data_IF_666981243519
#
_entry.id   IF_666981243519
#
_cell.length_a   1.000
_cell.length_b   1.000
_cell.length_c   1.000
_cell.angle_alpha   90.00
_cell.angle_beta   90.00
_cell.angle_gamma   90.00
#
_symmetry.space_group_name_H-M   'P 1'
#
loop_
_entity.id
_entity.type
_entity.pdbx_description
1 polymer ?
#
# COMPACT_ATOMS: atom_id res chain seq x y z
N UNK A 1 42.84 -66.75 -18.50
CA UNK A 1 42.28 -66.47 -19.26
C UNK A 1 41.45 -65.66 -19.66
N UNK A 2 41.81 -64.20 -19.61
CA UNK A 2 41.16 -63.50 -19.73
C UNK A 2 39.83 -62.89 -20.26
N UNK A 3 38.78 -62.00 -19.79
CA UNK A 3 37.71 -61.53 -20.74
C UNK A 3 37.17 -60.68 -20.05
N UNK A 4 37.59 -59.35 -20.78
CA UNK A 4 37.01 -58.13 -20.72
C UNK A 4 35.71 -57.77 -20.80
N UNK A 5 34.97 -57.04 -19.33
CA UNK A 5 33.66 -56.36 -19.32
C UNK A 5 33.50 -55.46 -19.51
N UNK A 6 33.31 -54.54 -20.78
CA UNK A 6 32.87 -53.27 -21.20
C UNK A 6 31.68 -52.64 -20.75
N UNK A 7 32.19 -51.72 -19.45
CA UNK A 7 31.03 -51.02 -18.58
C UNK A 7 29.75 -50.03 -19.99
N UNK A 8 28.57 -49.96 -20.38
CA UNK A 8 28.13 -49.55 -21.10
C UNK A 8 26.59 -48.82 -19.86
N UNK A 9 27.03 -47.81 -19.42
CA UNK A 9 25.72 -46.68 -19.04
C UNK A 9 25.93 -45.33 -19.94
N UNK A 10 25.72 -45.68 -21.17
CA UNK A 10 25.08 -44.27 -21.88
C UNK A 10 23.72 -44.09 -21.08
N UNK A 11 23.37 -42.90 -20.54
CA UNK A 11 22.00 -42.22 -20.10
C UNK A 11 21.80 -41.50 -21.19
N UNK A 12 20.76 -41.72 -21.98
CA UNK A 12 19.78 -41.06 -22.69
C UNK A 12 18.98 -39.86 -21.96
N UNK A 13 19.63 -38.59 -22.57
CA UNK A 13 18.71 -37.83 -21.73
C UNK A 13 17.36 -37.72 -23.04
N UNK A 14 16.43 -37.73 -21.54
CA UNK A 14 14.88 -37.75 -22.10
C UNK A 14 14.66 -36.12 -23.13
N UNK A 15 13.71 -35.99 -24.02
CA UNK A 15 13.34 -35.17 -24.38
C UNK A 15 12.84 -34.21 -23.95
N UNK A 16 12.41 -34.24 -22.87
CA UNK A 16 12.07 -32.93 -22.02
C UNK A 16 13.18 -32.08 -21.46
N UNK A 17 14.57 -32.44 -21.06
CA UNK A 17 15.34 -31.43 -21.03
C UNK A 17 15.55 -30.77 -21.86
N UNK A 18 15.61 -31.29 -22.67
CA UNK A 18 15.88 -30.13 -24.62
C UNK A 18 14.60 -29.16 -24.78
N UNK A 19 13.30 -29.49 -24.34
CA UNK A 19 12.09 -28.73 -24.66
C UNK A 19 12.53 -27.70 -23.30
N UNK A 20 12.71 -27.73 -21.91
CA UNK A 20 12.94 -26.70 -21.59
C UNK A 20 13.97 -25.78 -21.58
N UNK A 21 15.50 -26.40 -22.17
CA UNK A 21 16.25 -25.37 -22.57
C UNK A 21 15.72 -24.56 -23.72
N UNK A 22 14.82 -25.27 -24.62
CA UNK A 22 14.02 -24.48 -26.30
C UNK A 22 13.47 -23.31 -25.46
N UNK A 23 12.69 -23.78 -24.42
CA UNK A 23 11.56 -22.35 -23.70
C UNK A 23 12.21 -21.36 -22.50
N UNK A 24 13.22 -22.02 -22.13
CA UNK A 24 14.04 -20.84 -21.25
C UNK A 24 14.74 -20.08 -22.48
N UNK A 25 15.35 -20.18 -23.38
CA UNK A 25 16.19 -20.03 -24.35
C UNK A 25 15.29 -18.82 -25.32
N UNK A 26 13.73 -19.10 -25.14
CA UNK A 26 13.07 -18.03 -26.12
C UNK A 26 12.61 -17.11 -25.39
N UNK A 27 12.35 -17.19 -23.84
CA UNK A 27 12.33 -15.94 -22.89
C UNK A 27 12.91 -15.47 -22.35
N UNK A 28 14.22 -14.63 -23.14
CA UNK A 28 15.27 -14.21 -22.91
C UNK A 28 15.68 -13.31 -24.05
N UNK A 29 15.04 -13.23 -25.40
CA UNK A 29 14.76 -12.76 -26.34
C UNK A 29 13.67 -11.99 -26.57
N UNK A 30 12.35 -11.51 -26.49
CA UNK A 30 11.58 -10.96 -26.44
C UNK A 30 12.28 -9.17 -25.71
N UNK A 31 12.66 -9.08 -26.24
CA UNK A 31 13.04 -7.32 -26.31
C UNK A 31 11.74 -6.91 -27.14
N UNK A 32 10.78 -6.44 -26.00
CA UNK A 32 9.58 -5.89 -26.95
C UNK A 32 9.99 -4.68 -28.12
N UNK A 33 9.95 -4.91 -29.15
CA UNK A 33 10.14 -4.38 -30.44
C UNK A 33 8.74 -3.45 -30.56
N UNK A 34 9.08 -2.34 -29.43
CA UNK A 34 7.75 -1.27 -29.71
C UNK A 34 7.63 -0.87 -30.79
N UNK A 35 6.48 -1.35 -31.46
CA UNK A 35 6.32 -0.74 -32.90
C UNK A 35 7.09 0.74 -33.20
N UNK A 36 8.23 1.09 -33.11
CA UNK A 36 8.50 1.95 -33.83
C UNK A 36 7.22 3.09 -34.28
N UNK A 37 6.69 3.88 -34.23
CA UNK A 37 5.72 4.86 -35.05
C UNK A 37 6.15 4.76 -36.45
N UNK A 38 5.83 3.92 -37.38
CA UNK A 38 5.39 4.47 -38.57
C UNK A 38 5.22 5.85 -38.76
N UNK A 39 5.55 6.77 -39.40
CA UNK A 39 5.03 8.10 -39.95
C UNK A 39 4.46 8.85 -39.21
N UNK A 40 4.33 9.07 -38.02
CA UNK A 40 3.71 10.46 -37.31
C UNK A 40 4.90 10.89 -37.15
N UNK A 41 4.54 12.19 -36.89
CA UNK A 41 5.32 13.31 -36.29
C UNK A 41 5.78 13.29 -34.74
N UNK A 42 7.56 13.65 -34.41
CA UNK A 42 7.49 13.74 -32.93
C UNK A 42 6.65 13.86 -32.17
N UNK A 43 6.44 13.43 -31.30
CA UNK A 43 5.68 14.51 -30.17
C UNK A 43 6.03 15.09 -29.35
N UNK A 44 6.00 15.98 -29.23
CA UNK A 44 6.31 17.36 -28.70
C UNK A 44 5.40 18.23 -27.50
N UNK A 45 6.20 19.24 -26.69
CA UNK A 45 5.30 20.41 -26.20
C UNK A 45 4.50 20.81 -26.71
N UNK A 46 3.20 21.54 -26.53
CA UNK A 46 2.36 21.98 -27.40
C UNK A 46 2.06 23.36 -26.58
N UNK A 47 1.66 23.28 -25.16
CA UNK A 47 1.38 24.03 -24.17
C UNK A 47 2.15 23.76 -22.79
N UNK A 48 2.63 24.79 -22.06
CA UNK A 48 2.86 25.02 -21.17
C UNK A 48 1.81 25.82 -20.02
N UNK A 49 1.08 25.18 -19.28
CA UNK A 49 0.04 25.41 -18.30
C UNK A 49 0.92 26.57 -17.31
N UNK A 50 -0.49 26.85 -16.49
CA UNK A 50 -0.07 28.19 -15.69
C UNK A 50 0.99 27.58 -14.69
N UNK A 51 0.99 26.10 -13.99
CA UNK A 51 1.89 25.86 -13.21
C UNK A 51 2.77 24.97 -13.40
N UNK A 52 3.35 25.63 -15.05
CA UNK A 52 4.74 24.66 -15.59
C UNK A 52 4.02 23.06 -15.82
N UNK A 53 3.02 22.44 -15.98
CA UNK A 53 2.55 21.45 -16.44
C UNK A 53 2.89 21.56 -18.44
N UNK A 54 3.19 20.31 -18.89
CA UNK A 54 3.64 20.28 -20.02
C UNK A 54 2.35 19.11 -20.95
N UNK A 55 1.89 20.26 -21.63
CA UNK A 55 0.62 19.37 -22.43
C UNK A 55 1.16 18.97 -23.83
N UNK A 56 1.07 17.94 -24.31
CA UNK A 56 1.66 16.61 -25.12
C UNK A 56 1.02 16.89 -26.49
N UNK A 57 1.49 16.85 -27.72
CA UNK A 57 1.21 16.94 -29.14
C UNK A 57 0.15 15.41 -29.18
N UNK A 58 0.50 14.20 -28.19
CA UNK A 58 -0.05 13.08 -28.38
C UNK A 58 -1.24 12.57 -27.89
N UNK A 59 -2.79 12.32 -27.96
CA UNK A 59 -3.79 11.71 -27.15
C UNK A 59 -3.52 10.39 -26.33
N UNK A 60 -4.20 10.47 -25.16
CA UNK A 60 -4.20 9.78 -24.17
C UNK A 60 -4.26 8.03 -24.70
N UNK A 61 -5.20 8.20 -25.44
CA UNK A 61 -5.69 6.93 -26.52
C UNK A 61 -4.61 6.50 -26.97
N UNK A 62 -4.21 7.40 -28.16
CA UNK A 62 -3.05 6.95 -28.74
C UNK A 62 -1.40 6.39 -28.29
N UNK A 63 -1.26 7.05 -26.69
CA UNK A 63 -0.07 6.67 -26.23
C UNK A 63 -0.28 5.05 -25.55
N UNK A 64 -1.76 5.38 -25.06
CA UNK A 64 -2.00 3.74 -24.10
C UNK A 64 -2.07 2.23 -25.21
N UNK A 65 -2.31 2.89 -26.83
CA UNK A 65 -2.54 2.32 -27.45
C UNK A 65 -1.05 1.68 -28.15
N UNK A 66 0.05 2.70 -27.97
CA UNK A 66 1.74 1.81 -27.94
C UNK A 66 1.87 0.89 -27.15
N UNK A 67 1.04 0.71 -25.77
CA UNK A 67 1.52 -0.61 -24.84
C UNK A 67 1.20 0.05 -23.68
N UNK A 68 1.81 1.08 -23.62
CA UNK A 68 1.68 1.97 -21.90
C UNK A 68 0.29 2.10 -21.27
N UNK A 69 0.87 1.52 -20.07
CA UNK A 69 -0.50 0.94 -19.17
C UNK A 69 -0.17 2.20 -17.63
N UNK A 70 -1.56 2.22 -17.51
CA UNK A 70 -1.67 3.15 -16.01
C UNK A 70 -0.72 2.23 -14.82
N UNK A 71 0.43 2.94 -14.21
CA UNK A 71 1.16 2.12 -13.16
C UNK A 71 2.95 1.67 -13.52
N UNK A 72 2.67 1.87 -15.17
CA UNK A 72 3.88 1.48 -15.67
C UNK A 72 5.09 2.49 -15.11
N UNK A 73 6.42 2.43 -15.20
CA UNK A 73 6.94 3.26 -15.13
C UNK A 73 7.86 3.67 -16.67
N UNK A 74 7.97 5.26 -16.74
CA UNK A 74 8.55 5.38 -18.07
C UNK A 74 9.24 6.31 -18.18
N UNK A 75 10.79 6.27 -18.84
CA UNK A 75 11.64 6.84 -19.42
C UNK A 75 11.19 8.30 -19.90
N UNK A 76 10.98 9.39 -19.89
CA UNK A 76 10.81 10.36 -20.38
C UNK A 76 12.04 11.05 -20.74
N UNK A 77 12.49 11.30 -22.03
CA UNK A 77 13.38 12.45 -23.05
C UNK A 77 12.87 13.77 -23.06
N UNK A 78 13.59 14.68 -22.16
CA UNK A 78 12.85 15.97 -22.53
C UNK A 78 14.18 17.03 -22.52
N UNK A 79 14.00 17.75 -23.51
CA UNK A 79 15.51 18.86 -23.53
C UNK A 79 16.56 18.38 -23.45
N UNK A 80 17.08 16.49 -23.89
CA UNK A 80 18.38 16.12 -23.86
C UNK A 80 18.21 15.70 -22.14
N UNK A 81 17.53 15.77 -21.19
CA UNK A 81 17.54 14.67 -19.85
C UNK A 81 16.38 13.79 -19.91
N UNK A 82 17.08 13.15 -19.18
CA UNK A 82 16.11 11.85 -18.96
C UNK A 82 14.96 11.94 -17.42
N UNK A 83 13.86 11.64 -17.77
CA UNK A 83 13.09 11.41 -16.12
C UNK A 83 12.18 9.97 -16.00
N UNK A 84 13.01 9.35 -15.18
CA UNK A 84 11.57 8.50 -14.60
C UNK A 84 10.28 8.98 -14.33
N UNK A 85 9.04 8.69 -15.11
CA UNK A 85 7.85 9.22 -14.24
C UNK A 85 6.64 7.78 -14.76
N UNK A 86 5.80 7.60 -13.26
CA UNK A 86 4.65 6.33 -13.59
C UNK A 86 3.89 7.46 -14.45
N UNK A 87 3.10 6.53 -14.97
CA UNK A 87 1.96 6.95 -16.06
C UNK A 87 0.79 6.89 -14.73
N UNK A 88 0.03 7.57 -15.08
CA UNK A 88 -1.16 8.00 -13.96
C UNK A 88 -2.19 8.76 -14.44
N UNK A 89 -3.62 8.52 -14.07
CA UNK A 89 -4.53 9.17 -14.22
C UNK A 89 -4.99 11.12 -13.94
N UNK A 90 -4.05 11.22 -12.82
CA UNK A 90 -4.68 12.05 -12.04
C UNK A 90 -3.00 12.48 -11.19
N UNK A 91 -3.45 14.04 -10.71
CA UNK A 91 -1.91 14.51 -10.24
C UNK A 91 -1.43 14.08 -8.57
N UNK A 92 -2.81 12.82 -8.29
CA UNK A 92 -2.83 12.81 -6.95
C UNK A 92 -2.53 11.38 -7.12
N UNK A 93 -2.40 10.54 -8.11
CA UNK A 93 -1.51 9.35 -8.39
C UNK A 93 -0.12 9.01 -7.69
N UNK A 94 0.16 10.20 -7.66
CA UNK A 94 2.29 10.45 -6.72
C UNK A 94 1.72 11.32 -5.56
N UNK A 95 2.97 11.08 -5.05
CA UNK A 95 2.97 11.61 -4.06
C UNK A 95 3.62 13.71 -4.51
N UNK A 96 3.39 14.66 -3.47
CA UNK A 96 3.58 15.59 -3.50
C UNK A 96 5.04 15.76 -4.18
N UNK A 97 5.71 16.45 -5.01
CA UNK A 97 7.07 16.79 -5.18
C UNK A 97 7.53 15.62 -6.29
N UNK A 98 6.13 14.75 -6.94
CA UNK A 98 6.87 13.77 -7.70
C UNK A 98 6.58 14.14 -9.13
N UNK A 99 7.19 13.13 -10.00
CA UNK A 99 6.98 13.66 -11.58
C UNK A 99 5.59 12.43 -12.05
N UNK A 100 4.82 12.68 -12.78
CA UNK A 100 3.54 11.65 -13.35
C UNK A 100 3.87 12.26 -14.96
N UNK A 101 3.71 11.14 -15.64
CA UNK A 101 3.24 11.32 -17.14
C UNK A 101 1.62 11.00 -17.26
N UNK A 102 0.96 12.02 -17.22
CA UNK A 102 -0.81 12.02 -17.01
C UNK A 102 -1.56 12.06 -18.54
N UNK A 103 -2.27 10.86 -18.13
CA UNK A 103 -2.50 10.44 -19.14
C UNK A 103 -4.32 10.48 -18.89
N UNK A 104 -4.83 11.43 -19.60
CA UNK A 104 -6.25 11.79 -19.35
C UNK A 104 -6.96 11.67 -20.56
N UNK A 105 -8.09 10.24 -20.47
CA UNK A 105 -9.20 10.04 -21.10
C UNK A 105 -10.24 9.99 -20.68
N UNK A 106 -11.17 10.23 -20.80
CA UNK A 106 -12.74 10.30 -20.60
C UNK A 106 -13.53 9.83 -21.68
N UNK A 107 -14.32 8.96 -22.02
CA UNK A 107 -15.28 8.59 -22.91
C UNK A 107 -16.11 9.70 -23.00
N UNK A 108 -17.00 10.10 -21.66
CA UNK A 108 -17.51 11.02 -21.53
C UNK A 108 -18.03 12.66 -22.26
N UNK A 109 -16.62 12.84 -22.31
CA UNK A 109 -16.25 14.47 -22.68
C UNK A 109 -14.92 13.93 -23.94
N UNK A 110 -14.83 15.67 -24.59
CA UNK A 110 -13.63 15.42 -25.44
C UNK A 110 -12.39 15.54 -24.49
N UNK A 111 -12.27 14.78 -23.83
CA UNK A 111 -10.80 15.00 -22.95
C UNK A 111 -9.99 13.76 -23.36
N UNK A 112 -9.11 13.94 -24.25
CA UNK A 112 -8.18 12.92 -24.51
C UNK A 112 -6.43 13.38 -24.85
N UNK A 113 -6.04 13.59 -23.52
CA UNK A 113 -4.53 14.17 -23.69
C UNK A 113 -4.00 13.67 -23.06
N UNK A 114 -2.05 14.26 -23.09
CA UNK A 114 -1.20 13.67 -22.01
C UNK A 114 -0.60 15.22 -21.76
N UNK A 115 -0.03 15.15 -20.23
CA UNK A 115 0.61 15.82 -19.45
C UNK A 115 1.64 15.38 -19.02
N UNK A 116 2.38 16.21 -19.08
CA UNK A 116 4.09 15.65 -17.64
C UNK A 116 4.00 16.60 -16.87
N UNK A 117 4.31 16.03 -15.64
CA UNK A 117 3.86 17.16 -14.82
C UNK A 117 4.69 16.50 -13.28
N UNK A 118 5.04 17.80 -12.43
CA UNK A 118 5.23 17.53 -10.97
C UNK A 118 4.11 17.61 -9.95
N UNK A 119 2.84 16.68 -9.07
CA UNK A 119 2.39 17.12 -8.54
C UNK A 119 2.74 18.08 -7.30
N UNK A 120 2.10 19.23 -7.26
CA UNK A 120 2.21 20.40 -6.69
C UNK A 120 4.03 21.02 -7.29
N UNK A 121 4.18 20.85 -8.44
CA UNK A 121 5.28 21.23 -8.63
C UNK A 121 5.41 22.07 -9.64
N UNK A 122 6.39 22.59 -10.80
CA UNK A 122 6.37 23.32 -11.72
C UNK A 122 7.85 22.40 -12.60
N UNK A 123 7.22 21.74 -13.50
CA UNK A 123 8.11 20.83 -14.55
C UNK A 123 8.89 21.47 -15.60
N UNK A 124 8.25 22.87 -16.22
CA UNK A 124 9.01 23.78 -17.14
C UNK A 124 10.11 24.08 -16.68
N UNK A 125 10.40 24.75 -15.28
CA UNK A 125 11.57 25.31 -14.52
C UNK A 125 12.47 23.92 -14.72
N UNK A 126 11.84 22.91 -13.98
CA UNK A 126 12.96 21.90 -13.55
C UNK A 126 13.49 21.39 -14.32
N UNK A 127 12.90 21.33 -15.72
CA UNK A 127 13.41 20.66 -16.91
C UNK A 127 14.01 21.40 -17.72
N UNK A 128 14.40 22.71 -17.40
CA UNK A 128 14.70 24.05 -18.02
C UNK A 128 14.33 24.29 -19.33
N UNK A 129 13.01 23.80 -19.38
CA UNK A 129 12.35 24.10 -21.16
C UNK A 129 12.88 26.06 -21.09
N UNK A 130 11.22 26.44 -20.17
CA UNK A 130 10.85 27.63 -19.70
C UNK A 130 11.35 28.71 -18.56
N UNK A 131 11.18 29.93 -18.31
CA UNK A 131 11.28 30.77 -16.95
C UNK A 131 9.81 31.41 -17.30
N UNK A 132 8.87 31.30 -15.55
CA UNK A 132 8.08 31.87 -15.54
C UNK A 132 8.38 33.24 -15.21
N UNK A 133 7.63 34.47 -15.87
CA UNK A 133 7.41 35.51 -15.27
C UNK A 133 6.20 36.11 -14.91
N UNK A 134 5.49 36.88 -14.00
CA UNK A 134 5.01 37.26 -13.41
C UNK A 134 4.47 38.93 -14.21
N UNK A 135 3.06 38.70 -14.50
CA UNK A 135 2.85 40.19 -15.58
C UNK A 135 1.29 41.07 -14.54
N UNK A 136 0.84 41.36 -14.89
CA UNK A 136 -0.40 42.33 -14.32
C UNK A 136 -1.42 42.35 -14.86
N UNK A 137 -1.02 41.94 -16.17
CA UNK A 137 -2.13 41.80 -17.79
C UNK A 137 -2.81 40.39 -17.49
N UNK A 138 -3.88 39.79 -17.50
CA UNK A 138 -4.21 38.49 -17.91
C UNK A 138 -3.79 37.88 -19.09
N UNK A 139 -3.06 36.44 -18.39
CA UNK A 139 -3.12 35.99 -17.58
C UNK A 139 -2.74 35.52 -16.40
N UNK A 140 -1.86 36.77 -16.14
CA UNK A 140 -0.96 37.07 -14.62
C UNK A 140 0.54 36.38 -15.17
N UNK A 141 0.53 35.60 -16.18
CA UNK A 141 2.20 35.04 -16.49
C UNK A 141 2.13 35.11 -17.59
N UNK A 142 3.58 35.10 -17.90
CA UNK A 142 4.06 34.83 -19.54
C UNK A 142 5.09 33.75 -19.28
N UNK A 143 5.29 32.98 -19.68
CA UNK A 143 6.60 31.70 -20.44
C UNK A 143 7.38 32.21 -21.32
N UNK A 144 8.52 31.72 -20.67
CA UNK A 144 9.54 32.70 -21.77
C UNK A 144 10.90 31.10 -22.22
N UNK A 145 10.23 30.28 -23.48
CA UNK A 145 11.25 29.32 -23.82
C UNK A 145 12.65 29.73 -23.61
N UNK A 146 13.36 28.46 -23.18
CA UNK A 146 14.84 28.50 -23.25
C UNK A 146 15.50 27.85 -24.21
N UNK A 147 14.55 26.62 -24.84
CA UNK A 147 14.76 25.99 -26.09
C UNK A 147 14.21 25.98 -27.03
N UNK A 148 14.79 25.31 -28.13
CA UNK A 148 14.01 26.14 -29.58
C UNK A 148 12.64 24.68 -29.55
N UNK A 149 11.65 25.47 -29.58
CA UNK A 149 9.98 25.28 -30.49
C UNK A 149 10.51 24.69 -31.68
N UNK A 150 9.61 22.98 -31.80
CA UNK A 150 8.82 22.59 -31.04
C UNK A 150 10.33 21.80 -30.28
N UNK A 151 9.71 22.08 -28.54
CA UNK A 151 10.64 20.90 -27.68
C UNK A 151 10.10 19.26 -28.03
N UNK A 152 10.92 18.37 -28.57
CA UNK A 152 10.31 17.13 -28.66
C UNK A 152 10.49 16.61 -27.20
N UNK A 153 10.05 15.41 -27.28
CA UNK A 153 9.47 14.63 -25.75
C UNK A 153 9.90 13.14 -26.74
N UNK A 154 10.31 12.12 -25.80
CA UNK A 154 10.52 10.89 -25.83
C UNK A 154 10.12 10.14 -25.36
N UNK A 155 9.82 9.07 -25.40
CA UNK A 155 9.24 7.91 -24.28
C UNK A 155 9.92 6.51 -24.65
N UNK A 156 10.16 5.58 -23.16
CA UNK A 156 10.88 4.52 -23.30
C UNK A 156 10.31 3.77 -22.42
N UNK A 157 9.54 2.34 -22.08
CA UNK A 157 9.22 1.84 -21.09
C UNK A 157 10.88 1.26 -20.13
N UNK A 158 10.70 1.74 -18.85
CA UNK A 158 11.56 1.70 -18.17
C UNK A 158 11.39 0.17 -17.47
N UNK A 159 9.90 0.59 -16.93
CA UNK A 159 9.09 -0.89 -16.41
C UNK A 159 7.68 -1.09 -15.77
N UNK A 160 7.35 -2.17 -16.57
CA UNK A 160 5.95 -2.65 -16.71
C UNK A 160 5.43 -2.83 -15.93
N UNK A 161 4.47 -2.32 -15.52
CA UNK A 161 3.62 -1.85 -14.20
C UNK A 161 4.78 -1.90 -12.43
N UNK A 162 5.89 -1.08 -12.76
CA UNK A 162 6.94 -1.00 -11.44
C UNK A 162 6.32 0.39 -10.58
N UNK A 163 5.06 0.66 -10.92
CA UNK A 163 4.48 1.51 -9.89
C UNK A 163 2.97 1.36 -10.01
N UNK A 164 2.61 -0.07 -10.10
CA UNK A 164 1.40 -0.44 -10.04
C UNK A 164 0.80 -0.48 -8.74
N UNK A 165 1.07 -0.95 -8.11
CA UNK A 165 0.88 -1.49 -6.67
C UNK A 165 0.20 -0.06 -5.80
N UNK A 166 1.35 0.98 -6.08
CA UNK A 166 1.45 2.29 -5.87
C UNK A 166 0.14 3.05 -6.33
N UNK A 167 -0.17 3.23 -7.90
CA UNK A 167 -1.36 3.72 -8.63
C UNK A 167 -2.34 3.19 -7.98
N UNK A 168 -2.62 1.29 -8.07
CA UNK A 168 -3.55 1.09 -7.00
C UNK A 168 -4.38 1.96 -5.82
N UNK A 169 -3.04 1.59 -5.00
CA UNK A 169 -3.37 2.27 -3.48
C UNK A 169 -4.25 3.82 -3.43
N UNK A 170 -3.25 4.77 -4.57
CA UNK A 170 -3.91 6.18 -4.34
C UNK A 170 -4.70 6.24 -5.50
N UNK A 171 -5.77 4.99 -6.07
CA UNK A 171 -7.43 5.07 -6.47
C UNK A 171 -8.31 4.86 -5.63
N UNK A 172 -7.60 4.75 -4.08
CA UNK A 172 -8.39 4.50 -2.99
C UNK A 172 -8.62 6.12 -2.31
N UNK A 173 -10.22 6.09 -2.47
CA UNK A 173 -11.51 7.13 -1.66
C UNK A 173 -12.38 6.73 -0.75
N UNK A 174 -11.99 7.33 0.12
CA UNK A 174 -12.85 7.28 1.36
C UNK A 174 -13.31 8.83 1.19
N UNK A 175 -14.53 8.72 2.55
CA UNK A 175 -15.22 9.88 2.90
C UNK A 175 -15.49 9.55 4.35
N UNK A 176 -15.34 10.58 5.20
CA UNK A 176 -15.37 10.62 6.51
C UNK A 176 -16.99 11.14 7.10
N UNK A 177 -17.96 10.85 6.06
CA UNK A 177 -19.09 11.21 6.42
C UNK A 177 -20.01 9.53 6.46
N UNK A 178 -20.71 9.70 7.24
CA UNK A 178 -21.30 8.21 7.88
C UNK A 178 -22.61 8.09 6.60
N UNK A 179 -23.42 9.06 6.31
CA UNK A 179 -24.11 8.93 5.04
C UNK A 179 -23.56 8.28 4.00
N UNK A 180 -22.24 7.96 3.82
CA UNK A 180 -22.06 7.79 2.18
C UNK A 180 -21.58 6.46 2.65
N UNK A 181 -22.03 5.74 3.55
CA UNK A 181 -21.82 4.64 3.79
C UNK A 181 -23.11 3.75 4.24
N UNK A 182 -24.60 3.82 3.39
CA UNK A 182 -25.43 3.57 3.52
C UNK A 182 -25.56 1.50 4.14
N UNK A 183 -25.03 0.97 3.21
CA UNK A 183 -25.04 -0.43 3.79
C UNK A 183 -24.13 -1.00 4.37
N UNK A 184 -23.21 0.06 5.44
CA UNK A 184 -22.17 -0.49 6.24
C UNK A 184 -23.58 -0.40 7.47
N UNK A 185 -22.99 -1.25 8.43
CA UNK A 185 -23.72 -1.00 10.05
C UNK A 185 -22.60 -0.30 10.91
N UNK A 186 -23.20 0.22 11.88
CA UNK A 186 -22.31 1.32 12.56
C UNK A 186 -20.73 0.75 13.36
N UNK A 187 -20.86 -0.48 13.33
CA UNK A 187 -19.06 -1.23 13.83
C UNK A 187 -18.89 -1.45 12.68
N UNK A 188 -19.12 -1.57 11.62
CA UNK A 188 -18.32 -1.69 9.87
C UNK A 188 -18.23 -0.16 9.84
N UNK A 189 -18.70 0.86 10.21
CA UNK A 189 -18.05 1.77 9.67
C UNK A 189 -17.13 2.58 10.66
N UNK A 190 -17.51 2.19 11.90
CA UNK A 190 -16.07 2.22 12.82
C UNK A 190 -14.62 1.17 12.63
N UNK A 191 -14.98 0.26 11.71
CA UNK A 191 -14.10 -0.61 11.65
C UNK A 191 -14.30 -1.86 12.73
N UNK A 192 -14.58 -1.46 13.40
CA UNK A 192 -14.87 -2.72 14.85
C UNK A 192 -14.97 -3.59 14.11
N UNK A 193 -14.64 -5.01 15.06
CA UNK A 193 -14.47 -6.34 14.73
C UNK A 193 -13.91 -7.08 15.67
N UNK A 194 -14.83 -8.10 16.11
CA UNK A 194 -13.83 -9.53 16.64
C UNK A 194 -12.79 -10.41 15.88
N UNK A 195 -11.58 -10.25 16.19
CA UNK A 195 -10.86 -11.43 15.42
C UNK A 195 -11.06 -12.54 16.23
N UNK A 196 -11.71 -13.06 14.77
CA UNK A 196 -11.87 -14.95 15.42
C UNK A 196 -11.62 -15.88 14.41
N UNK A 197 -9.86 -15.50 14.22
CA UNK A 197 -8.87 -16.29 13.22
C UNK A 197 -8.93 -17.74 14.26
N UNK A 198 -8.08 -19.10 13.53
CA UNK A 198 -7.67 -20.10 14.06
C UNK A 198 -6.94 -19.83 15.82
N UNK A 199 -7.58 -20.38 16.49
CA UNK A 199 -6.33 -20.33 17.95
C UNK A 199 -7.04 -19.28 18.60
N UNK A 200 -7.94 -18.26 18.76
CA UNK A 200 -8.40 -17.15 18.95
C UNK A 200 -9.52 -17.56 19.37
N UNK A 201 -9.41 -17.34 21.34
CA UNK A 201 -10.61 -17.52 21.71
C UNK A 201 -12.14 -16.60 21.67
N UNK A 202 -12.92 -16.97 21.52
CA UNK A 202 -14.30 -16.19 21.54
C UNK A 202 -14.42 -14.66 22.27
N UNK A 203 -14.47 -13.75 21.44
CA UNK A 203 -14.36 -12.48 22.37
C UNK A 203 -13.20 -11.91 22.72
N UNK A 204 -12.10 -12.88 22.70
CA UNK A 204 -11.20 -12.09 23.15
C UNK A 204 -10.48 -11.10 22.41
N UNK A 205 -10.32 -10.85 21.44
CA UNK A 205 -9.43 -9.69 20.71
C UNK A 205 -10.55 -8.71 19.69
N UNK A 206 -10.59 -7.97 19.79
CA UNK A 206 -11.06 -6.51 18.53
C UNK A 206 -10.08 -5.89 18.30
N UNK A 207 -10.61 -5.19 17.12
CA UNK A 207 -10.12 -4.37 16.65
C UNK A 207 -10.66 -3.01 15.86
N UNK A 208 -10.56 -1.54 16.11
CA UNK A 208 -11.31 -0.61 15.14
C UNK A 208 -10.54 0.24 14.94
N UNK A 209 -10.95 1.24 14.25
CA UNK A 209 -10.63 2.95 14.34
C UNK A 209 -10.52 3.21 16.24
N UNK A 210 -10.14 4.40 16.15
CA UNK A 210 -9.97 5.40 17.13
C UNK A 210 -11.12 5.38 18.24
N UNK A 211 -11.89 4.99 19.48
CA UNK A 211 -12.74 5.31 20.27
C UNK A 211 -12.91 6.97 20.46
N UNK A 212 -11.29 8.00 20.08
CA UNK A 212 -11.57 8.88 21.13
C UNK A 212 -11.01 9.97 19.87
N UNK A 213 -10.43 9.70 19.01
CA UNK A 213 -10.08 10.46 17.71
C UNK A 213 -10.90 11.09 16.71
N UNK A 214 -11.03 12.14 16.57
CA UNK A 214 -12.34 12.41 15.99
C UNK A 214 -11.37 13.30 14.47
N UNK A 215 -10.93 13.04 14.36
CA UNK A 215 -10.11 13.22 12.73
C UNK A 215 -10.55 12.26 11.41
N UNK A 216 -11.50 11.31 11.79
CA UNK A 216 -11.85 10.47 10.61
C UNK A 216 -13.03 10.03 10.70
N UNK A 217 -13.79 11.14 12.35
CA UNK A 217 -15.61 10.68 12.12
C UNK A 217 -15.91 9.71 12.52
N UNK A 218 -15.73 9.08 13.01
CA UNK A 218 -15.72 7.04 13.51
C UNK A 218 -15.62 7.13 15.22
N UNK A 219 -15.15 8.01 15.88
CA UNK A 219 -14.77 7.62 16.97
C UNK A 219 -16.21 7.28 18.04
N UNK A 220 -17.17 7.89 17.52
CA UNK A 220 -18.14 7.68 18.34
C UNK A 220 -18.74 6.60 18.25
N UNK A 221 -19.14 6.01 17.03
CA UNK A 221 -19.05 4.59 16.97
C UNK A 221 -18.06 3.56 16.91
N UNK A 222 -17.03 3.56 17.25
CA UNK A 222 -16.31 2.85 17.66
C UNK A 222 -16.39 2.55 19.58
N UNK A 223 -16.55 3.57 20.40
CA UNK A 223 -16.52 3.63 21.35
C UNK A 223 -17.97 2.91 21.92
N UNK A 224 -18.86 3.48 21.20
CA UNK A 224 -20.28 2.39 21.46
C UNK A 224 -20.16 1.09 21.21
N UNK A 225 -19.41 0.75 20.29
CA UNK A 225 -18.90 -0.57 19.72
C UNK A 225 -18.44 -1.43 21.03
N UNK A 226 -17.10 -0.48 21.48
CA UNK A 226 -16.97 -1.16 22.55
C UNK A 226 -16.62 -1.36 23.77
N UNK A 227 -17.75 -0.60 23.79
CA UNK A 227 -18.98 -0.68 25.34
C UNK A 227 -19.59 -2.14 24.76
N UNK A 228 -20.45 -2.09 24.04
CA UNK A 228 -21.32 -2.92 23.68
C UNK A 228 -20.57 -4.44 23.81
N UNK A 229 -19.34 -4.45 23.27
CA UNK A 229 -18.71 -5.60 23.27
C UNK A 229 -18.19 -5.78 24.62
N UNK A 230 -18.08 -4.80 25.70
CA UNK A 230 -17.79 -4.78 26.65
C UNK A 230 -16.15 -5.22 27.41
N UNK A 231 -15.28 -4.64 26.49
CA UNK A 231 -13.72 -3.94 25.78
C UNK A 231 -13.49 -3.45 26.94
N UNK A 232 -12.48 -4.24 27.79
CA UNK A 232 -12.02 -4.05 29.36
C UNK A 232 -10.37 -3.00 28.98
N UNK A 233 -10.08 -3.58 27.78
CA UNK A 233 -8.35 -3.34 27.73
C UNK A 233 -7.95 -2.88 26.80
N UNK A 234 -7.60 -1.49 26.35
CA UNK A 234 -7.59 -0.86 25.38
C UNK A 234 -5.52 -0.68 25.02
N UNK A 235 -5.35 -1.41 23.60
CA UNK A 235 -3.91 -0.97 22.93
C UNK A 235 -4.09 0.17 22.33
N UNK A 236 -3.60 2.05 22.35
CA UNK A 236 -3.53 2.43 21.85
C UNK A 236 -2.38 2.37 20.67
N UNK A 237 -2.14 2.52 19.93
CA UNK A 237 -1.02 2.49 19.11
C UNK A 237 -0.15 3.79 18.05
N UNK A 238 -1.72 5.06 18.12
CA UNK A 238 -1.20 5.72 17.68
C UNK A 238 -1.02 7.31 18.56
N UNK A 239 -1.78 7.22 19.61
CA UNK A 239 -1.86 8.43 20.64
C UNK A 239 -0.56 8.23 22.34
N UNK A 240 -0.01 9.18 22.79
CA UNK A 240 0.05 8.76 24.14
C UNK A 240 -1.00 9.27 24.61
N UNK A 241 -0.85 9.14 26.50
CA UNK A 241 -2.18 10.00 27.31
C UNK A 241 -2.16 11.05 27.36
N UNK A 242 -1.30 11.82 26.86
CA UNK A 242 -1.45 13.84 26.96
C UNK A 242 -1.92 13.30 25.62
N UNK A 243 -1.87 13.28 24.51
CA UNK A 243 -2.58 13.23 23.16
C UNK A 243 -3.42 12.91 23.20
N UNK A 244 -4.24 11.34 23.78
CA UNK A 244 -5.75 11.08 23.92
C UNK A 244 -6.11 11.70 24.87
N UNK A 245 -6.04 12.30 26.00
CA UNK A 245 -6.52 13.26 27.12
C UNK A 245 -7.19 14.37 26.25
N UNK A 246 -6.70 14.78 25.40
CA UNK A 246 -6.32 16.40 24.97
C UNK A 246 -7.86 16.25 23.54
N UNK A 247 -8.25 15.18 23.61
CA UNK A 247 -9.62 15.02 22.65
C UNK A 247 -11.25 15.56 23.36
N UNK A 248 -11.83 16.61 22.86
CA UNK A 248 -12.54 16.64 23.35
C UNK A 248 -14.22 15.51 23.79
N UNK A 249 -13.53 14.60 22.92
CA UNK A 249 -14.73 13.53 23.29
C UNK A 249 -13.79 12.20 23.96
N UNK A 250 -12.88 12.69 24.85
CA UNK A 250 -12.05 12.03 25.64
C UNK A 250 -12.65 11.69 27.20
N UNK A 251 -13.39 12.77 27.89
CA UNK A 251 -13.64 12.65 29.35
C UNK A 251 -14.86 12.53 29.56
N UNK A 252 -15.98 11.89 28.50
CA UNK A 252 -17.18 11.45 28.40
C UNK A 252 -17.23 10.20 27.84
N UNK A 253 -15.97 9.31 27.16
CA UNK A 253 -16.26 8.39 26.52
C UNK A 253 -16.07 7.14 27.34
N UNK A 254 -16.90 6.13 27.04
CA UNK A 254 -16.64 4.31 27.79
C UNK A 254 -14.91 4.24 27.78
N UNK A 255 -14.22 4.83 27.04
CA UNK A 255 -13.06 4.12 26.91
C UNK A 255 -12.37 4.90 27.47
N UNK A 256 -12.60 6.33 28.80
CA UNK A 256 -11.67 6.92 29.04
C UNK A 256 -12.05 6.30 30.94
N UNK A 257 -12.68 5.16 30.59
CA UNK A 257 -13.03 4.44 32.07
C UNK A 257 -12.28 3.66 31.82
N UNK A 258 -11.88 2.75 31.13
CA UNK A 258 -10.76 1.43 31.24
C UNK A 258 -9.05 1.30 31.36
N UNK A 259 -8.78 0.34 31.31
CA UNK A 259 -7.72 0.14 31.06
C UNK A 259 -6.49 0.17 29.88
N UNK A 260 -5.74 1.38 30.04
CA UNK A 260 -5.14 2.11 28.42
C UNK A 260 -3.96 1.86 28.14
N UNK A 261 -3.05 1.61 27.20
CA UNK A 261 -1.96 2.10 26.94
C UNK A 261 -1.79 2.50 25.89
N UNK A 262 -1.08 3.92 26.21
CA UNK A 262 -0.96 4.86 24.59
C UNK A 262 0.69 4.54 24.31
N UNK A 263 1.24 4.08 23.10
CA UNK A 263 2.52 3.99 22.52
C UNK A 263 3.19 4.78 21.53
N UNK A 264 1.81 5.28 21.06
CA UNK A 264 2.52 6.74 20.21
C UNK A 264 3.24 6.71 18.94
N UNK A 265 3.05 5.40 18.01
CA UNK A 265 4.04 4.63 17.17
C UNK A 265 3.91 5.40 16.45
N UNK A 266 4.84 5.41 15.54
CA UNK A 266 5.19 5.57 13.84
C UNK A 266 4.29 4.40 12.70
N UNK A 267 4.25 4.86 11.89
CA UNK A 267 4.21 3.89 11.05
C UNK A 267 4.87 3.01 10.01
N UNK A 268 6.64 3.22 10.37
CA UNK A 268 7.31 2.79 10.09
C UNK A 268 7.72 1.26 11.03
N UNK A 269 7.22 -0.29 10.44
CA UNK A 269 6.94 -1.71 11.68
C UNK A 269 8.51 -2.02 11.32
N UNK A 270 9.75 -1.49 10.35
CA UNK A 270 10.99 -1.98 10.92
C UNK A 270 11.65 -1.11 11.68
N UNK A 271 11.42 -0.03 12.03
CA UNK A 271 12.40 0.77 13.27
C UNK A 271 12.17 0.74 14.24
N UNK A 272 13.25 0.90 14.92
CA UNK A 272 13.59 0.32 16.76
C UNK A 272 12.90 0.89 17.67
N UNK A 273 12.36 1.87 17.57
CA UNK A 273 11.30 2.68 18.59
C UNK A 273 9.94 1.93 18.11
N UNK A 274 9.75 1.84 17.01
CA UNK A 274 7.99 0.98 16.53
C UNK A 274 7.88 -0.75 17.33
N UNK A 275 9.27 -1.20 17.02
CA UNK A 275 9.28 -2.84 17.45
C UNK A 275 9.32 -2.29 19.06
N UNK A 276 10.53 -1.52 19.93
CA UNK A 276 10.27 -1.25 20.95
C UNK A 276 8.82 -1.04 21.74
N UNK A 277 7.67 -0.55 21.09
CA UNK A 277 6.45 -0.01 21.61
C UNK A 277 5.53 -1.00 21.14
N UNK A 278 5.78 -1.87 19.96
CA UNK A 278 4.84 -2.87 20.04
C UNK A 278 5.02 -4.03 20.70
N UNK A 279 6.61 -4.05 21.37
CA UNK A 279 6.80 -5.08 22.55
C UNK A 279 6.20 -4.92 24.02
N UNK A 280 6.19 -3.67 23.92
CA UNK A 280 5.37 -2.81 25.24
C UNK A 280 3.63 -3.50 25.36
N UNK A 281 3.04 -3.15 24.10
CA UNK A 281 1.92 -3.44 23.81
C UNK A 281 1.62 -4.81 24.07
N UNK A 282 2.71 -5.89 23.57
CA UNK A 282 2.44 -7.35 24.08
C UNK A 282 2.49 -7.58 25.42
N UNK A 283 3.31 -7.02 26.74
CA UNK A 283 3.92 -7.01 27.81
C UNK A 283 2.41 -6.51 28.30
N UNK A 284 1.59 -5.36 27.66
CA UNK A 284 0.29 -5.31 27.95
C UNK A 284 -0.79 -6.21 28.17
N UNK A 285 -1.16 -7.00 27.07
CA UNK A 285 -1.92 -8.15 26.64
C UNK A 285 -1.46 -9.17 27.43
N UNK A 286 -0.26 -9.27 27.77
CA UNK A 286 -0.12 -10.28 28.73
C UNK A 286 0.01 -10.08 30.30
N UNK A 287 -0.07 -9.05 30.76
CA UNK A 287 -0.18 -8.39 32.14
C UNK A 287 -1.87 -8.27 32.53
N UNK A 288 -2.35 -8.19 31.61
CA UNK A 288 -3.99 -7.39 31.93
C UNK A 288 -5.14 -8.47 31.21
N UNK A 289 -6.29 -8.49 31.85
CA UNK A 289 -7.14 -9.19 30.83
C UNK A 289 -8.15 -8.94 29.81
N UNK A 290 -8.94 -10.32 29.14
CA UNK A 290 -9.53 -10.08 27.93
C UNK A 290 -11.09 -9.13 28.65
N UNK A 291 -11.35 -8.85 27.51
CA UNK A 291 -11.57 -8.66 26.46
C UNK A 291 -10.70 -7.64 25.72
N UNK A 292 -9.54 -7.89 24.96
CA UNK A 292 -9.04 -6.57 24.63
C UNK A 292 -9.55 -5.87 22.93
N UNK A 293 -8.81 -4.62 23.04
CA UNK A 293 -9.09 -4.09 21.58
C UNK A 293 -7.88 -3.05 21.26
N UNK A 294 -7.08 -3.57 19.97
CA UNK A 294 -6.21 -2.85 19.41
C UNK A 294 -6.50 -1.97 18.54
N UNK A 295 -6.25 -0.78 18.57
CA UNK A 295 -6.68 0.48 17.36
C UNK A 295 -5.61 1.46 17.31
N UNK A 296 -5.59 1.88 16.11
CA UNK A 296 -4.65 3.26 16.12
C UNK A 296 -5.90 4.46 15.22
N UNK A 297 -5.67 5.53 14.66
CA UNK A 297 -6.21 5.92 14.05
C UNK A 297 -7.68 5.51 13.21
N UNK A 298 -7.34 4.68 12.52
CA UNK A 298 -8.21 4.33 11.21
C UNK A 298 -8.44 2.30 11.52
N UNK A 299 -7.33 2.00 12.43
CA UNK A 299 -7.57 0.90 12.62
C UNK A 299 -6.95 -0.15 11.59
N UNK A 300 -5.94 0.43 10.53
CA UNK A 300 -5.73 -0.23 9.62
C UNK A 300 -4.10 -0.51 9.61
N UNK A 301 -3.61 0.46 9.53
CA UNK A 301 -2.03 -0.06 9.54
C UNK A 301 -1.11 -0.73 10.75
N UNK A 302 -1.16 0.63 11.38
CA UNK A 302 -0.29 -0.14 12.97
C UNK A 302 -1.31 -1.20 13.48
N UNK A 303 -2.79 -1.19 13.91
CA UNK A 303 -3.29 -1.91 14.76
C UNK A 303 -3.39 -3.18 13.52
N UNK A 304 -3.83 -3.45 11.98
CA UNK A 304 -3.74 -4.32 11.23
C UNK A 304 -2.29 -5.13 11.53
N UNK A 305 -0.98 -4.92 11.78
CA UNK A 305 0.16 -4.92 11.59
C UNK A 305 0.24 -5.73 13.24
N UNK A 306 -0.09 -5.14 14.26
CA UNK A 306 -0.48 -5.66 15.68
C UNK A 306 -1.11 -7.10 15.29
N UNK A 307 -2.02 -6.90 15.11
CA UNK A 307 -3.10 -7.93 15.09
C UNK A 307 -2.78 -9.46 14.41
N UNK A 308 -2.25 -8.90 13.18
CA UNK A 308 -1.44 -9.93 12.57
C UNK A 308 -0.94 -10.82 12.71
N UNK A 309 0.18 -10.10 13.50
CA UNK A 309 1.07 -10.76 14.42
C UNK A 309 0.52 -11.80 15.31
N UNK A 310 -0.36 -10.86 16.26
CA UNK A 310 -1.07 -11.67 17.14
C UNK A 310 -1.92 -13.32 16.46
N UNK A 311 -2.78 -13.11 15.37
CA UNK A 311 -3.43 -14.30 14.42
C UNK A 311 -2.11 -15.07 14.15
N UNK A 312 -0.98 -14.57 13.50
CA UNK A 312 -0.62 -15.64 13.48
C UNK A 312 0.30 -16.60 14.68
N UNK A 313 0.37 -15.84 15.80
CA UNK A 313 1.34 -16.09 16.98
C UNK A 313 -0.17 -17.34 17.83
N UNK A 314 -1.52 -17.10 17.34
CA UNK A 314 -2.46 -18.27 18.33
C UNK A 314 -2.58 -19.18 16.27
N UNK A 315 -1.80 -18.95 15.60
CA UNK A 315 -1.62 -20.16 14.65
C UNK A 315 -2.69 -20.26 13.37
N UNK A 316 -3.02 -18.48 13.05
CA UNK A 316 -3.99 -18.50 12.01
C UNK A 316 -2.38 -18.68 11.21
N UNK A 317 -3.48 -19.34 9.49
CA UNK A 317 -2.93 -19.06 8.63
C UNK A 317 -3.01 -17.64 7.82
N UNK A 318 -2.02 -17.92 6.45
CA UNK A 318 -2.09 -16.50 5.95
C UNK A 318 -3.82 -15.89 5.25
N UNK A 319 -4.56 -16.83 4.36
CA UNK A 319 -5.31 -16.24 4.42
C UNK A 319 -6.44 -16.02 5.08
N UNK A 320 -6.25 -16.01 6.55
CA UNK A 320 -7.38 -15.65 7.63
C UNK A 320 -6.56 -13.91 8.05
N UNK A 321 -5.54 -14.18 8.36
CA UNK A 321 -4.74 -12.93 8.19
C UNK A 321 -4.81 -11.84 7.64
N UNK A 322 -4.92 -12.48 6.47
CA UNK A 322 -4.93 -11.69 4.90
C UNK A 322 -6.55 -11.34 5.18
N UNK A 323 -7.43 -12.14 5.49
CA UNK A 323 -8.63 -11.53 5.03
C UNK A 323 -9.35 -10.69 6.20
N UNK A 324 -8.95 -10.92 7.18
CA UNK A 324 -9.17 -9.83 8.53
C UNK A 324 -8.52 -8.38 8.33
N UNK A 325 -7.38 -8.67 7.86
CA UNK A 325 -6.76 -7.04 7.13
C UNK A 325 -7.21 -6.65 6.59
N UNK A 326 -7.50 -7.20 5.35
CA UNK A 326 -8.46 -6.76 4.48
C UNK A 326 -9.92 -6.04 4.21
N UNK A 327 -10.79 -6.30 5.49
CA UNK A 327 -11.95 -6.26 5.69
C UNK A 327 -11.49 -4.86 5.99
N UNK A 328 -11.03 -4.06 6.37
CA UNK A 328 -10.54 -2.78 6.52
C UNK A 328 -10.96 -2.10 5.45
N UNK A 329 -9.74 -2.56 4.65
CA UNK A 329 -10.54 -2.01 3.34
C UNK A 329 -11.44 -2.07 2.67
N UNK A 330 -12.38 -2.80 2.61
CA UNK A 330 -13.91 -3.24 2.44
C UNK A 330 -14.26 -1.84 3.21
N UNK A 331 -14.47 -1.74 4.22
CA UNK A 331 -15.14 -1.22 5.51
C UNK A 331 -14.80 0.22 5.06
N UNK A 332 -13.70 0.91 4.25
CA UNK A 332 -13.25 2.30 4.23
C UNK A 332 -13.47 2.85 2.47
N UNK A 333 -13.27 1.29 1.55
CA UNK A 333 -12.89 1.79 0.74
C UNK A 333 -14.19 1.39 -0.03
N UNK A 334 -14.62 0.07 0.13
CA UNK A 334 -15.67 -0.91 -0.77
C UNK A 334 -14.82 -1.75 -1.48
N UNK A 335 -13.72 -2.18 -0.96
CA UNK A 335 -12.75 -2.90 -2.07
C UNK A 335 -13.38 -4.62 -1.46
N UNK A 336 -13.43 -5.12 -2.68
CA UNK A 336 -14.23 -6.78 -2.66
C UNK A 336 -12.98 -7.80 -2.91
N UNK A 337 -13.48 -8.61 -1.77
CA UNK A 337 -12.73 -9.91 -2.01
C UNK A 337 -12.89 -10.55 -3.56
N UNK A 338 -11.30 -11.11 -3.55
CA UNK A 338 -11.71 -11.88 -5.11
C UNK A 338 -11.33 -10.97 -6.47
N UNK A 339 -11.12 -9.29 -6.22
CA UNK A 339 -10.91 -8.14 -7.14
C UNK A 339 -9.16 -8.53 -6.91
N UNK A 340 -8.79 -7.69 -8.47
CA UNK A 340 -7.26 -7.60 -8.36
C UNK A 340 -6.96 -6.32 -7.38
N UNK A 341 -7.64 -5.55 -7.26
CA UNK A 341 -7.49 -4.64 -6.46
C UNK A 341 -7.22 -5.20 -5.14
N UNK A 342 -7.93 -6.21 -4.47
CA UNK A 342 -7.98 -6.95 -3.44
C UNK A 342 -6.49 -7.37 -3.05
N UNK A 343 -6.35 -8.05 -3.93
CA UNK A 343 -5.03 -9.09 -4.19
C UNK A 343 -3.78 -7.86 -4.34
N UNK A 344 -3.60 -7.14 -5.25
CA UNK A 344 -2.75 -6.05 -4.97
C UNK A 344 -2.41 -5.55 -3.62
N UNK A 345 -3.43 -5.02 -2.98
CA UNK A 345 -3.43 -4.41 -1.80
C UNK A 345 -2.58 -4.90 -0.83
N UNK A 346 -3.72 -6.36 -0.84
CA UNK A 346 -2.95 -7.20 0.08
C UNK A 346 -1.73 -7.82 -0.32
N UNK A 347 -1.32 -7.89 -1.39
CA UNK A 347 0.44 -8.61 -1.87
C UNK A 347 1.49 -7.69 -1.07
N UNK A 348 0.81 -6.18 -1.50
CA UNK A 348 2.17 -5.06 -1.26
C UNK A 348 1.52 -4.42 0.24
N UNK A 349 0.86 -4.69 1.02
CA UNK A 349 0.57 -4.46 2.49
C UNK A 349 0.62 -5.43 3.56
N UNK A 350 0.08 -5.74 3.76
CA UNK A 350 0.17 -6.91 5.16
C UNK A 350 1.11 -8.25 4.49
N UNK A 351 0.90 -8.75 3.71
CA UNK A 351 1.58 -9.77 3.28
C UNK A 351 3.06 -9.67 3.17
N UNK A 352 3.38 -8.88 2.69
CA UNK A 352 4.68 -8.14 2.47
C UNK A 352 5.11 -7.34 3.68
N UNK A 353 4.76 -7.27 4.12
CA UNK A 353 4.82 -6.08 5.47
C UNK A 353 5.20 -7.60 6.67
N UNK A 354 4.30 -8.47 6.73
CA UNK A 354 4.38 -9.51 7.51
C UNK A 354 5.44 -10.26 7.23
N UNK A 355 5.74 -10.70 5.80
CA UNK A 355 7.14 -11.40 5.18
C UNK A 355 8.25 -11.01 5.59
N UNK A 356 8.18 -9.66 5.56
CA UNK A 356 9.82 -8.75 5.93
C UNK A 356 10.16 -9.11 7.54
N UNK A 357 8.54 -8.22 8.41
CA UNK A 357 8.96 -8.81 9.98
C UNK A 357 9.60 -10.05 10.28
N UNK A 358 8.92 -11.18 9.43
CA UNK A 358 9.36 -12.50 9.72
C UNK A 358 10.52 -13.01 9.04
N UNK A 359 11.07 -12.47 8.56
CA UNK A 359 12.11 -12.61 7.82
C UNK A 359 12.25 -13.99 6.58
N UNK A 360 10.75 -13.92 6.28
CA UNK A 360 10.30 -14.85 5.20
C UNK A 360 10.63 -14.16 3.74
N UNK A 361 10.24 -15.50 2.62
CA UNK A 361 9.81 -15.47 1.08
C UNK A 361 8.56 -14.78 0.88
N UNK A 362 7.41 -15.45 1.76
CA UNK A 362 6.15 -15.65 1.77
C UNK A 362 5.90 -15.55 2.95
N UNK A 363 4.48 -15.26 3.14
CA UNK A 363 3.76 -15.75 4.66
C UNK A 363 2.73 -16.88 4.13
N UNK A 364 2.37 -17.14 2.81
CA UNK A 364 2.13 -19.02 2.64
C UNK A 364 3.08 -19.73 2.15
N UNK A 365 4.54 -19.69 2.85
CA UNK A 365 5.32 -20.72 2.77
C UNK A 365 5.61 -20.95 4.42
N UNK A 366 5.98 -22.16 4.98
CA UNK A 366 6.34 -21.99 6.42
C UNK A 366 5.74 -21.79 7.49
N UNK A 367 6.29 -21.78 8.46
CA UNK A 367 5.51 -21.96 10.00
C UNK A 367 5.07 -20.51 10.73
N UNK A 368 3.74 -19.60 10.32
CA UNK A 368 4.01 -18.22 10.67
C UNK A 368 3.63 -18.41 12.24
N UNK A 369 3.15 -19.38 12.90
CA UNK A 369 3.46 -19.57 14.08
C UNK A 369 4.43 -19.28 14.87
N UNK A 370 5.80 -20.55 14.42
CA UNK A 370 7.28 -20.41 14.91
C UNK A 370 8.11 -18.97 14.16
N UNK A 371 7.76 -18.45 13.05
CA UNK A 371 7.93 -17.26 12.87
C UNK A 371 7.63 -15.55 13.74
N UNK A 372 6.31 -16.03 14.16
CA UNK A 372 5.62 -14.66 15.19
C UNK A 372 6.30 -15.13 16.45
N UNK A 373 6.93 -16.24 16.88
CA UNK A 373 7.45 -16.54 18.52
C UNK A 373 8.90 -15.81 18.16
N UNK A 374 9.63 -16.22 17.08
CA UNK A 374 11.15 -16.11 16.74
C UNK A 374 10.50 -13.93 16.68
N UNK A 375 10.02 -13.77 16.09
CA UNK A 375 9.80 -11.59 15.65
C UNK A 375 9.40 -11.49 17.23
N UNK A 376 8.65 -12.07 17.99
CA UNK A 376 8.12 -11.16 19.33
C UNK A 376 10.18 -11.75 20.02
N UNK A 377 10.42 -12.72 19.90
CA UNK A 377 11.64 -12.94 20.71
C UNK A 377 12.93 -11.94 20.42
N UNK A 378 12.77 -11.66 19.48
CA UNK A 378 13.66 -10.96 18.33
C UNK A 378 13.34 -9.72 19.15
N UNK A 379 12.37 -8.72 19.09
CA UNK A 379 11.86 -7.63 19.82
C UNK A 379 12.17 -7.53 21.49
N UNK A 380 12.47 -8.75 21.84
CA UNK A 380 12.39 -8.72 23.33
C UNK A 380 11.60 -9.20 24.36
N UNK A 381 10.60 -10.05 23.67
CA UNK A 381 9.76 -10.56 24.37
C UNK A 381 10.34 -12.00 25.54
N UNK A 382 9.82 -11.81 26.44
CA UNK A 382 10.08 -13.56 26.95
C UNK A 382 9.55 -14.87 26.71
N UNK A 383 9.93 -15.84 27.11
CA UNK A 383 8.91 -17.03 26.48
C UNK A 383 7.84 -17.27 27.27
N UNK A 384 7.79 -16.33 28.54
CA UNK A 384 6.49 -16.49 29.50
C UNK A 384 6.41 -15.55 29.04
N UNK A 385 6.16 -14.36 28.73
CA UNK A 385 4.96 -13.17 28.47
C UNK A 385 4.63 -13.33 27.08
N UNK A 386 5.62 -14.31 26.00
CA UNK A 386 5.15 -14.52 25.08
C UNK A 386 3.60 -15.58 25.41
N UNK A 387 3.74 -16.91 26.03
CA UNK A 387 2.59 -17.70 26.47
C UNK A 387 1.44 -16.93 27.46
N UNK A 388 2.21 -15.92 28.23
CA UNK A 388 1.17 -15.15 28.74
C UNK A 388 0.15 -14.74 27.62
N UNK A 389 0.34 -14.21 26.44
CA UNK A 389 -0.51 -13.49 25.37
C UNK A 389 -1.31 -14.22 25.27
N UNK A 390 -0.61 -15.69 24.46
CA UNK A 390 -1.33 -17.41 24.00
C UNK A 390 -2.48 -17.62 25.11
N UNK A 391 -2.13 -17.30 26.42
CA UNK A 391 -2.76 -17.43 27.27
C UNK A 391 -4.31 -16.90 27.45
N UNK A 392 -4.03 -15.59 27.30
CA UNK A 392 -4.87 -14.58 27.65
C UNK A 392 -6.01 -14.41 26.35
N UNK A 393 -5.62 -14.76 25.09
CA UNK A 393 -5.66 -14.78 23.38
C UNK A 393 -6.79 -16.04 23.62
N UNK A 394 -6.26 -17.68 24.22
CA UNK A 394 -6.64 -18.60 23.71
C UNK A 394 -8.47 -19.04 24.27
N UNK A 395 -9.00 -20.22 24.32
CA UNK A 395 -9.85 -21.20 24.78
C UNK A 395 -9.86 -20.87 26.33
#
# INVERSE_FOLDING_TARGET
MIMNGKNLFETEETPMKKLFSLLLALSLTLALIVPALADDAPVTVIEIQKYGNLVLSIKGTDFLALGYDYGDVVTVTLNGQEFDMPVGSNYSDVDQGSMICRVVVKPDTDEDYMILAINMGDLATTALIAEKEKIEADPGYIWHYKVEEPVPVGFAMKEKAGYYDQWVMHQLVRSENREDYPDLNDMEFANFRVIATTGMGEGKLYRSSSPVNPEINRNKEADAAAADAGVRTFINLADNDETMKSYESFADSYYAGQTIIGLNLGVDFAADDFKAGLAEGFRFIAANEAPYLVHCNEGKDRAGFMAAVLEALMGANADEITADYMMTFYNFYGVQPGTEQYDVIAASNIQKSLAAAFEMTSIFEGDLQAAAVNYLTGIGLSAEEIAAVQANLGQ
#
